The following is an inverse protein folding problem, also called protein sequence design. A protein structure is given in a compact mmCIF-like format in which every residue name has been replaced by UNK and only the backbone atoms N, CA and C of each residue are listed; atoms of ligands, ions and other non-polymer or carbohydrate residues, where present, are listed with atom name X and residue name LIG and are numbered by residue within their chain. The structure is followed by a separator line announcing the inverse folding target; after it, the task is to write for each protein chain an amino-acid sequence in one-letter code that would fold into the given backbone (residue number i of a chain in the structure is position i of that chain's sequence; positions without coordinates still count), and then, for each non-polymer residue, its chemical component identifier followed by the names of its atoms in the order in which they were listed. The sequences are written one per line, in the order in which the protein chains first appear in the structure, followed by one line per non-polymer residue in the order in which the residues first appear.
data_IF_190243564716
#
_entry.id   IF_190243564716
#
_cell.length_a   1.000
_cell.length_b   1.000
_cell.length_c   1.000
_cell.angle_alpha   90.00
_cell.angle_beta   90.00
_cell.angle_gamma   90.00
#
_symmetry.space_group_name_H-M   'P 1'
#
loop_
_entity.id
_entity.type
_entity.pdbx_description
1 polymer ?
#
# COMPACT_ATOMS: atom_id res chain seq x y z
N UNK A 1 -53.95 13.65 -25.97
CA UNK A 1 -52.99 13.16 -25.95
C UNK A 1 -51.85 13.37 -26.38
N UNK A 2 -51.41 14.36 -27.32
CA UNK A 2 -49.79 14.43 -27.09
C UNK A 2 -49.10 15.47 -26.01
N UNK A 3 -49.90 16.32 -25.07
CA UNK A 3 -49.14 16.57 -24.26
C UNK A 3 -49.06 16.15 -22.78
N UNK A 4 -49.87 14.82 -22.65
CA UNK A 4 -49.44 13.78 -21.30
C UNK A 4 -48.43 13.32 -21.88
N UNK A 5 -48.82 12.57 -22.84
CA UNK A 5 -47.06 12.01 -23.07
C UNK A 5 -45.90 12.44 -23.14
N UNK A 6 -45.87 13.94 -23.28
CA UNK A 6 -44.97 14.87 -23.28
C UNK A 6 -43.91 15.16 -22.07
N UNK A 7 -45.23 15.24 -21.10
CA UNK A 7 -45.11 16.03 -19.66
C UNK A 7 -44.22 14.17 -19.00
N UNK A 8 -45.17 12.99 -19.07
CA UNK A 8 -44.32 11.74 -18.82
C UNK A 8 -43.54 11.38 -19.14
N UNK A 9 -43.08 11.74 -20.73
CA UNK A 9 -41.53 11.70 -21.06
C UNK A 9 -40.23 12.39 -20.37
N UNK A 10 -40.61 13.96 -19.92
CA UNK A 10 -39.76 15.26 -19.18
C UNK A 10 -39.99 14.52 -17.96
N UNK A 11 -40.61 13.75 -17.10
CA UNK A 11 -40.64 13.74 -15.94
C UNK A 11 -39.64 11.90 -15.58
N UNK A 12 -39.80 11.11 -16.54
CA UNK A 12 -39.16 10.10 -16.44
C UNK A 12 -37.88 10.41 -16.94
N UNK A 13 -37.52 11.16 -17.91
CA UNK A 13 -36.29 11.80 -18.33
C UNK A 13 -35.21 12.62 -17.29
N UNK A 14 -35.96 13.56 -16.68
CA UNK A 14 -35.56 13.83 -15.16
C UNK A 14 -35.51 13.03 -13.78
N UNK A 15 -36.06 11.37 -13.40
CA UNK A 15 -35.82 11.05 -12.52
C UNK A 15 -35.12 10.12 -12.89
N UNK A 16 -34.96 9.94 -13.92
CA UNK A 16 -33.40 9.27 -15.14
C UNK A 16 -32.16 9.73 -14.52
N UNK A 17 -32.33 10.63 -14.43
CA UNK A 17 -31.04 12.00 -14.98
C UNK A 17 -30.76 11.74 -13.21
N UNK A 18 -31.77 12.26 -12.33
CA UNK A 18 -31.25 12.33 -11.11
C UNK A 18 -31.27 10.78 -10.51
N UNK A 19 -31.29 10.26 -10.45
CA UNK A 19 -30.94 8.48 -10.06
C UNK A 19 -29.48 7.99 -10.83
N UNK A 20 -29.07 8.48 -12.07
CA UNK A 20 -27.85 8.62 -12.58
C UNK A 20 -26.69 9.07 -11.12
N UNK A 21 -27.70 10.72 -11.43
CA UNK A 21 -26.30 11.23 -10.73
C UNK A 21 -25.76 11.45 -9.28
N UNK A 22 -27.37 11.01 -8.98
CA UNK A 22 -27.43 9.75 -7.07
C UNK A 22 -26.19 8.75 -7.28
N UNK A 23 -26.54 8.47 -8.00
CA UNK A 23 -25.84 6.86 -8.05
C UNK A 23 -24.42 7.13 -8.26
N UNK A 24 -23.67 7.69 -9.03
CA UNK A 24 -22.30 8.48 -9.23
C UNK A 24 -21.69 9.20 -8.10
N UNK A 25 -22.89 9.83 -7.54
CA UNK A 25 -22.25 10.62 -6.32
C UNK A 25 -21.81 9.99 -5.07
N UNK A 26 -22.93 8.93 -4.50
CA UNK A 26 -23.06 7.94 -3.64
C UNK A 26 -21.62 6.87 -4.07
N UNK A 27 -20.99 6.28 -5.33
CA UNK A 27 -19.98 5.65 -5.55
C UNK A 27 -18.93 6.77 -5.65
N UNK A 28 -18.73 7.87 -6.01
CA UNK A 28 -17.81 8.81 -5.48
C UNK A 28 -17.40 9.11 -3.87
N UNK A 29 -18.28 9.44 -3.26
CA UNK A 29 -18.38 9.90 -1.56
C UNK A 29 -18.09 7.81 -0.91
N UNK A 30 -18.36 6.92 -1.63
CA UNK A 30 -17.89 6.01 -1.10
C UNK A 30 -16.32 5.52 -1.24
N UNK A 31 -16.04 6.00 -2.59
CA UNK A 31 -14.47 6.29 -2.62
C UNK A 31 -13.61 6.90 -1.97
N UNK A 32 -14.02 8.54 -1.52
CA UNK A 32 -13.20 8.61 -0.97
C UNK A 32 -13.18 8.49 0.42
N UNK A 33 -14.18 7.69 0.70
CA UNK A 33 -14.32 7.31 2.29
C UNK A 33 -13.24 6.55 2.33
N UNK A 34 -13.40 5.46 1.42
CA UNK A 34 -12.49 4.19 1.46
C UNK A 34 -10.91 4.78 1.57
N UNK A 35 -10.54 5.88 0.77
CA UNK A 35 -9.59 6.50 0.52
C UNK A 35 -8.77 7.38 1.64
N UNK A 36 -9.87 8.48 2.03
CA UNK A 36 -9.26 8.79 3.83
C UNK A 36 -9.17 7.60 4.85
N UNK A 37 -9.91 6.44 5.13
CA UNK A 37 -9.84 5.42 5.58
C UNK A 37 -8.75 4.52 5.54
N UNK A 38 -8.15 4.52 4.61
CA UNK A 38 -6.99 3.97 4.36
C UNK A 38 -5.47 4.73 4.50
N UNK A 39 -5.96 6.38 4.05
CA UNK A 39 -4.67 7.45 4.79
C UNK A 39 -4.61 7.01 6.07
N UNK A 40 -5.93 6.98 6.85
CA UNK A 40 -6.01 7.15 8.51
C UNK A 40 -5.43 5.95 8.50
N UNK A 41 -5.48 4.91 8.49
CA UNK A 41 -4.78 3.20 8.82
C UNK A 41 -3.06 3.52 8.42
N UNK A 42 -2.80 3.79 7.21
CA UNK A 42 -1.69 3.42 6.66
C UNK A 42 -0.82 5.00 7.83
N UNK A 43 -1.46 6.11 8.05
CA UNK A 43 -0.62 7.02 8.69
C UNK A 43 -0.93 6.56 10.26
N UNK A 44 -1.42 5.51 11.20
CA UNK A 44 -1.04 5.15 12.19
C UNK A 44 -0.29 4.17 12.01
N UNK A 45 -0.27 3.54 11.51
CA UNK A 45 1.13 2.37 10.64
C UNK A 45 2.39 3.30 10.71
N UNK A 46 2.43 3.98 9.94
CA UNK A 46 3.73 4.80 9.46
C UNK A 46 4.01 5.75 11.17
N UNK A 47 3.34 5.95 11.60
CA UNK A 47 3.64 7.50 12.92
C UNK A 47 4.22 5.84 14.25
N UNK A 48 3.54 4.72 14.19
CA UNK A 48 3.77 3.56 14.85
C UNK A 48 5.15 2.94 14.14
N UNK A 49 5.43 3.36 13.28
CA UNK A 49 7.16 2.58 12.60
C UNK A 49 7.97 3.39 12.93
N UNK A 50 7.51 4.57 12.52
CA UNK A 50 8.49 6.00 13.12
C UNK A 50 8.96 5.89 14.64
N UNK A 51 8.21 5.47 15.44
CA UNK A 51 8.20 5.76 16.95
C UNK A 51 9.29 4.59 17.26
N UNK A 52 8.61 3.29 16.85
CA UNK A 52 9.68 2.62 17.11
C UNK A 52 11.05 1.81 16.35
N UNK A 53 10.94 2.76 15.49
CA UNK A 53 12.57 2.40 14.83
C UNK A 53 13.68 4.02 15.12
N UNK A 54 12.86 4.66 16.24
CA UNK A 54 13.45 5.83 16.30
C UNK A 54 13.88 5.76 18.31
N UNK A 55 12.81 5.40 18.97
CA UNK A 55 12.94 4.94 20.10
C UNK A 55 13.10 3.63 20.64
N UNK A 56 14.48 3.28 21.11
CA UNK A 56 15.14 1.59 21.81
C UNK A 56 14.43 1.01 22.27
N UNK A 57 13.93 2.39 23.56
CA UNK A 57 13.08 1.64 24.73
C UNK A 57 11.29 0.76 24.29
N UNK A 58 10.80 1.64 23.36
CA UNK A 58 9.76 0.79 22.66
C UNK A 58 10.20 -0.51 21.58
N UNK A 59 11.26 -0.17 20.94
CA UNK A 59 11.73 -1.21 20.18
C UNK A 59 12.06 -2.43 20.72
N UNK A 60 12.72 -2.63 22.21
CA UNK A 60 12.81 -3.68 23.11
C UNK A 60 11.77 -3.91 23.29
N UNK A 61 10.41 -3.83 23.33
CA UNK A 61 9.43 -4.36 23.80
C UNK A 61 8.82 -5.45 22.52
N UNK A 62 9.12 -5.58 21.57
CA UNK A 62 8.59 -6.09 20.40
C UNK A 62 9.69 -6.41 19.26
N UNK A 63 11.03 -6.52 20.20
CA UNK A 63 12.24 -7.15 19.39
C UNK A 63 12.30 -8.16 19.72
N UNK A 64 12.66 -9.32 18.42
CA UNK A 64 12.75 -10.73 18.40
C UNK A 64 13.75 -11.08 19.08
N UNK A 65 13.43 -12.11 19.52
CA UNK A 65 14.58 -12.96 21.05
C UNK A 65 15.89 -13.32 20.13
N UNK A 66 16.13 -13.14 19.00
CA UNK A 66 17.24 -13.41 17.90
C UNK A 66 17.86 -12.47 17.40
N UNK A 67 17.30 -11.26 17.26
CA UNK A 67 17.69 -9.93 16.80
C UNK A 67 17.87 -8.90 17.89
N UNK A 68 19.10 -8.20 17.87
CA UNK A 68 19.51 -7.05 18.39
C UNK A 68 18.48 -5.84 18.48
N UNK A 69 18.37 -5.25 19.53
CA UNK A 69 17.29 -3.88 18.85
C UNK A 69 17.67 -3.35 17.96
N UNK A 70 19.22 -2.92 18.04
CA UNK A 70 19.05 -1.41 17.07
C UNK A 70 19.48 -2.33 15.96
N UNK A 71 19.40 -3.39 15.10
CA UNK A 71 18.96 -3.94 13.78
C UNK A 71 17.77 -4.40 13.94
N UNK A 72 17.01 -4.71 15.06
CA UNK A 72 15.77 -4.62 14.40
C UNK A 72 14.69 -2.53 14.97
N UNK A 73 15.32 -2.16 15.05
CA UNK A 73 15.27 -0.60 14.49
C UNK A 73 15.04 -0.11 13.22
N UNK A 74 16.49 -0.52 12.81
CA UNK A 74 17.16 -0.51 11.34
C UNK A 74 15.83 -0.99 10.22
N UNK A 75 15.68 -2.25 10.75
CA UNK A 75 14.40 -3.32 9.72
C UNK A 75 13.08 -2.51 10.23
N UNK A 76 12.94 -2.00 11.24
CA UNK A 76 11.49 -1.09 11.22
C UNK A 76 11.42 -0.21 10.21
N UNK A 77 12.76 0.64 9.83
CA UNK A 77 12.95 1.98 9.48
C UNK A 77 13.17 1.56 7.91
N UNK A 78 13.22 0.31 7.86
CA UNK A 78 13.37 -0.62 6.10
C UNK A 78 11.88 -0.34 6.25
N UNK A 79 11.03 -1.22 6.80
CA UNK A 79 9.47 -1.68 6.93
C UNK A 79 8.58 0.11 6.47
N UNK A 80 9.10 0.95 6.99
CA UNK A 80 8.36 2.13 7.10
C UNK A 80 8.24 2.53 5.41
N UNK A 81 9.69 2.53 5.00
CA UNK A 81 10.02 2.74 3.29
C UNK A 81 8.93 1.87 2.60
N UNK A 82 9.22 0.71 2.44
CA UNK A 82 8.55 -0.28 1.80
C UNK A 82 6.25 0.09 2.12
N UNK A 83 6.14 0.92 3.43
CA UNK A 83 4.75 0.56 3.90
C UNK A 83 4.26 1.84 3.30
N UNK A 84 5.44 2.98 3.09
CA UNK A 84 4.63 4.40 2.13
C UNK A 84 4.77 4.20 0.94
N UNK A 85 5.82 3.02 0.62
CA UNK A 85 5.62 2.97 -1.03
C UNK A 85 4.36 2.17 -1.49
N UNK A 86 3.72 1.35 -0.38
CA UNK A 86 2.71 0.47 -0.79
C UNK A 86 1.25 1.53 -0.46
N UNK A 87 1.15 2.61 0.27
CA UNK A 87 0.47 3.33 0.27
C UNK A 87 0.48 3.96 -1.02
N UNK A 88 1.34 5.20 -1.65
CA UNK A 88 1.72 5.66 -2.66
C UNK A 88 1.00 5.18 -3.62
N UNK A 89 1.24 3.79 -3.83
CA UNK A 89 0.79 2.79 -5.14
C UNK A 89 -0.50 2.35 -4.97
N UNK A 90 -1.27 2.45 -3.63
CA UNK A 90 -2.31 2.40 -3.13
C UNK A 90 -3.97 3.63 -3.59
N UNK A 91 -3.05 4.81 -3.36
CA UNK A 91 -3.64 6.08 -3.76
C UNK A 91 -3.52 6.41 -5.13
N UNK A 92 -2.67 5.43 -5.87
CA UNK A 92 -2.25 5.63 -7.63
C UNK A 92 -1.23 6.90 -7.96
N UNK A 93 -0.53 7.21 -7.02
CA UNK A 93 0.51 7.96 -6.81
C UNK A 93 1.74 7.47 -7.63
N UNK A 94 1.64 5.95 -7.92
CA UNK A 94 2.77 5.34 -8.69
C UNK A 94 1.80 5.11 -10.22
N UNK A 95 2.62 5.44 -11.17
CA UNK A 95 1.88 5.85 -12.45
C UNK A 95 2.15 3.83 -12.76
N UNK A 96 1.24 3.21 -13.63
CA UNK A 96 1.27 2.31 -14.41
C UNK A 96 3.12 1.83 -14.91
N UNK A 97 3.23 0.61 -14.45
CA UNK A 97 5.03 0.41 -14.60
C UNK A 97 6.02 1.18 -13.88
N UNK A 98 5.64 1.97 -13.10
CA UNK A 98 6.73 2.52 -12.12
C UNK A 98 6.95 1.85 -10.79
N UNK A 99 6.23 0.98 -10.52
CA UNK A 99 6.53 0.39 -9.27
C UNK A 99 7.57 -0.87 -9.27
N UNK A 100 7.78 -1.54 -10.10
CA UNK A 100 9.08 -2.08 -9.98
C UNK A 100 10.30 -1.20 -10.40
N UNK A 101 10.18 0.22 -10.70
CA UNK A 101 11.60 1.06 -10.48
C UNK A 101 11.20 1.15 -8.90
N UNK A 102 10.32 1.75 -8.41
CA UNK A 102 10.71 1.92 -7.28
C UNK A 102 10.55 0.45 -6.01
N UNK A 103 10.22 -0.18 -6.54
CA UNK A 103 10.70 -1.92 -5.73
C UNK A 103 12.28 -1.65 -5.74
N UNK A 104 12.65 -1.69 -6.85
CA UNK A 104 14.41 -1.64 -7.56
C UNK A 104 15.39 -0.79 -6.22
N UNK A 105 14.70 0.64 -6.00
CA UNK A 105 15.48 1.44 -5.75
C UNK A 105 15.35 1.43 -3.83
N UNK A 106 14.48 0.99 -3.64
CA UNK A 106 14.10 0.50 -2.10
C UNK A 106 15.13 -0.89 -1.88
N UNK A 107 15.02 -1.65 -2.92
CA UNK A 107 16.07 -3.01 -3.07
C UNK A 107 17.64 -2.74 -3.09
N UNK A 108 18.33 -1.09 -2.98
CA UNK A 108 19.61 -0.94 -3.63
C UNK A 108 20.00 -1.23 -1.82
N UNK A 109 19.35 -0.54 -1.19
CA UNK A 109 19.66 -0.59 0.34
C UNK A 109 20.05 -1.88 0.89
N UNK A 110 20.64 -1.96 1.67
CA UNK A 110 20.85 -3.22 2.23
C UNK A 110 19.79 -3.41 3.33
N UNK A 111 19.72 -2.81 4.11
CA UNK A 111 18.85 -2.48 5.55
C UNK A 111 17.20 -2.91 4.63
N UNK A 112 17.00 -2.41 3.38
CA UNK A 112 15.61 -3.24 3.16
C UNK A 112 15.49 -4.68 2.57
N UNK A 113 16.78 -5.12 1.63
CA UNK A 113 17.43 -6.36 1.51
C UNK A 113 17.29 -7.43 2.55
N UNK A 114 17.32 -6.79 3.89
CA UNK A 114 18.15 -7.53 5.33
C UNK A 114 16.22 -7.80 5.67
N UNK A 115 15.71 -6.43 5.47
CA UNK A 115 14.18 -6.99 6.35
C UNK A 115 13.55 -7.44 5.10
N UNK A 116 13.54 -7.67 3.74
CA UNK A 116 12.50 -8.39 3.00
C UNK A 116 13.20 -10.27 3.57
N UNK A 117 14.55 -10.30 3.21
CA UNK A 117 14.58 -11.43 3.74
C UNK A 117 13.86 -12.28 4.60
N UNK A 118 14.26 -11.48 5.85
CA UNK A 118 13.36 -11.52 7.16
C UNK A 118 12.13 -11.32 7.23
N UNK A 119 11.50 -10.81 6.54
CA UNK A 119 9.87 -10.70 6.83
C UNK A 119 9.12 -10.82 5.46
N UNK A 120 9.59 -10.98 4.93
CA UNK A 120 9.41 -11.06 2.89
C UNK A 120 8.36 -11.63 3.36
N UNK A 121 7.94 -13.23 3.67
CA UNK A 121 7.60 -14.36 3.83
C UNK A 121 6.31 -13.74 4.31
N UNK A 122 6.39 -13.59 5.61
CA UNK A 122 5.28 -12.77 6.08
C UNK A 122 4.18 -11.42 5.77
N UNK A 123 4.93 -10.60 4.97
CA UNK A 123 4.20 -9.85 3.91
C UNK A 123 3.44 -10.55 3.29
N UNK A 124 4.22 -11.84 2.51
CA UNK A 124 3.02 -12.45 1.27
C UNK A 124 2.10 -13.03 2.13
N UNK A 125 1.91 -13.64 3.36
CA UNK A 125 1.03 -13.91 4.05
C UNK A 125 0.22 -12.79 4.47
N UNK A 126 0.59 -11.79 4.75
CA UNK A 126 -0.31 -10.67 4.99
C UNK A 126 -0.68 -10.18 3.84
N UNK A 127 -1.16 -10.51 2.60
CA UNK A 127 -1.21 -10.09 1.29
C UNK A 127 -2.33 -10.99 0.94
N UNK A 128 -2.27 -12.18 1.70
CA UNK A 128 -3.02 -13.24 0.81
C UNK A 128 -4.78 -12.97 0.89
N UNK A 129 -5.11 -12.95 -0.54
CA UNK A 129 -6.48 -12.18 -0.62
C UNK A 129 -7.09 -10.88 -1.25
N UNK A 130 -5.95 -10.52 -0.82
CA UNK A 130 -5.93 -8.80 -1.50
C UNK A 130 -5.15 -9.22 -2.78
N UNK A 131 -5.54 -9.15 -3.85
CA UNK A 131 -5.12 -9.15 -5.35
C UNK A 131 -4.12 -7.53 -5.69
N UNK A 132 -4.26 -6.96 -4.92
CA UNK A 132 -3.66 -5.34 -4.89
C UNK A 132 -2.11 -5.54 -4.22
N UNK A 133 -2.33 -6.11 -2.75
CA UNK A 133 -0.93 -6.47 -1.74
C UNK A 133 -0.50 -7.55 -2.26
N UNK A 134 -0.85 -8.65 -2.81
CA UNK A 134 0.23 -9.60 -3.91
C UNK A 134 0.53 -9.20 -4.79
N UNK A 135 -0.25 -8.24 -5.59
CA UNK A 135 0.96 -7.83 -6.70
C UNK A 135 1.74 -6.76 -6.36
N UNK A 136 1.80 -6.10 -5.00
CA UNK A 136 3.13 -5.22 -4.71
C UNK A 136 4.06 -6.34 -3.85
N UNK A 137 3.86 -6.96 -3.26
CA UNK A 137 4.62 -8.22 -2.60
C UNK A 137 5.28 -8.76 -3.57
N UNK A 138 4.63 -9.23 -4.78
CA UNK A 138 5.22 -10.03 -6.06
C UNK A 138 6.67 -8.88 -6.66
N UNK A 139 6.33 -7.58 -6.30
CA UNK A 139 7.20 -6.72 -7.13
C UNK A 139 8.38 -6.35 -5.97
N UNK A 140 8.60 -6.39 -5.09
CA UNK A 140 9.34 -6.28 -4.23
C UNK A 140 10.25 -7.87 -4.53
N UNK A 141 9.42 -8.62 -4.13
CA UNK A 141 9.60 -10.01 -4.17
C UNK A 141 11.01 -10.10 -5.09
N UNK A 142 10.45 -10.10 -6.36
CA UNK A 142 11.73 -9.79 -7.79
C UNK A 142 12.49 -9.20 -7.70
N UNK A 143 12.63 -7.77 -7.59
CA UNK A 143 13.56 -6.88 -7.73
C UNK A 143 14.32 -7.06 -5.98
N UNK A 144 14.35 -7.74 -5.26
CA UNK A 144 14.70 -8.36 -3.85
C UNK A 144 15.83 -9.54 -4.55
N UNK A 145 15.25 -10.68 -5.50
CA UNK A 145 16.07 -11.45 -5.76
C UNK A 145 17.08 -11.25 -7.18
N UNK A 146 16.21 -10.61 -8.11
CA UNK A 146 17.38 -9.66 -8.85
C UNK A 146 18.54 -8.96 -8.39
N UNK A 147 18.85 -8.38 -6.99
CA UNK A 147 19.81 -7.83 -6.25
C UNK A 147 20.75 -8.71 -6.08
N UNK A 148 19.95 -10.02 -5.35
CA UNK A 148 20.41 -11.10 -4.88
C UNK A 148 21.62 -11.29 -6.33
N UNK A 149 21.13 -11.69 -7.32
CA UNK A 149 21.67 -12.02 -8.07
C UNK A 149 22.81 -11.83 -8.78
N UNK A 150 22.59 -9.85 -9.03
CA UNK A 150 23.67 -9.50 -9.16
C UNK A 150 24.61 -9.24 -8.66
N UNK A 151 24.63 -9.22 -7.22
CA UNK A 151 25.89 -9.50 -6.74
C UNK A 151 26.33 -10.73 -6.02
N UNK A 152 27.30 -11.26 -7.08
CA UNK A 152 28.31 -12.74 -6.83
C UNK A 152 28.68 -12.57 -5.54
N UNK A 153 28.54 -13.41 -4.64
CA UNK A 153 29.12 -13.36 -3.49
C UNK A 153 30.87 -13.04 -3.98
N UNK A 154 31.54 -12.00 -3.34
CA UNK A 154 32.99 -11.77 -2.92
C UNK A 154 32.85 -12.29 -2.07
N UNK A 155 33.67 -13.40 -2.54
CA UNK A 155 34.77 -14.55 -2.16
C UNK A 155 35.72 -14.07 -1.18
#
# INVERSE_FOLDING_TARGET
MKLTTAVLAAGAAVSLTTAVVGAARLRQDARHQAERNEVAVARNQLDWLTQMSTNPDLAKLWTPEDIDVEEYMQLLHANQQICALSLRDRLGFVRHGQLPFYASMLMNSDVCRRYWARFGDLRAQEAEGDERAEHFTEVLDRAAKTHSRAQPSAA
#
